data_IF_164773840964
#
_entry.id   IF_164773840964
#
_cell.length_a   1.000
_cell.length_b   1.000
_cell.length_c   1.000
_cell.angle_alpha   90.00
_cell.angle_beta   90.00
_cell.angle_gamma   90.00
#
_symmetry.space_group_name_H-M   'P 1'
#
loop_
_entity.id
_entity.type
_entity.pdbx_description
1 polymer ?
#
# COMPACT_ATOMS: atom_id res chain seq x y z
N UNK A 1 -0.16 43.88 -17.18
CA UNK A 1 -0.72 42.42 -16.82
C UNK A 1 -0.54 42.20 -15.42
N UNK A 2 -1.87 42.38 -14.61
CA UNK A 2 -1.74 42.18 -12.93
C UNK A 2 -2.19 40.50 -12.63
N UNK A 3 -0.76 40.03 -11.84
CA UNK A 3 -0.78 38.27 -11.87
C UNK A 3 -1.07 38.61 -10.28
N UNK A 4 -2.68 38.57 -10.15
CA UNK A 4 -3.55 38.00 -8.96
C UNK A 4 -2.40 36.56 -8.72
N UNK A 5 -1.41 36.64 -7.64
CA UNK A 5 -1.86 35.35 -7.37
C UNK A 5 -2.05 35.19 -6.01
N UNK A 6 -3.60 34.72 -6.16
CA UNK A 6 -4.52 34.33 -5.31
C UNK A 6 -3.60 33.50 -3.94
N UNK A 7 -3.92 34.53 -3.07
CA UNK A 7 -3.57 34.29 -1.44
C UNK A 7 -3.96 33.08 -1.49
N UNK A 8 -3.38 31.73 -1.22
CA UNK A 8 -3.91 30.44 -0.58
C UNK A 8 -4.43 30.44 0.73
N UNK A 9 -5.74 31.07 1.10
CA UNK A 9 -6.07 30.79 2.51
C UNK A 9 -5.41 29.95 3.44
N UNK A 10 -5.43 30.69 4.80
CA UNK A 10 -4.60 29.96 5.92
C UNK A 10 -5.57 28.58 6.23
N UNK A 11 -6.95 28.70 5.99
CA UNK A 11 -8.39 27.98 5.76
C UNK A 11 -7.88 26.80 4.83
N UNK A 12 -7.67 27.60 3.83
CA UNK A 12 -7.41 25.88 2.43
C UNK A 12 -6.12 25.15 3.13
N UNK A 13 -5.33 25.79 3.60
CA UNK A 13 -4.04 25.30 3.85
C UNK A 13 -4.24 24.38 5.14
N UNK A 14 -5.02 24.44 6.27
CA UNK A 14 -5.64 23.98 7.03
C UNK A 14 -6.30 22.57 6.39
N UNK A 15 -7.53 23.24 5.65
CA UNK A 15 -7.91 21.96 4.66
C UNK A 15 -7.05 20.82 4.53
N UNK A 16 -5.85 21.32 3.67
CA UNK A 16 -5.43 20.85 2.54
C UNK A 16 -4.16 19.57 3.23
N UNK A 17 -3.77 20.31 4.45
CA UNK A 17 -3.21 19.28 5.52
C UNK A 17 -3.88 18.48 6.51
N UNK A 18 -5.20 18.94 6.65
CA UNK A 18 -6.21 17.73 7.52
C UNK A 18 -6.75 16.30 6.81
N UNK A 19 -7.42 16.66 4.96
CA UNK A 19 -7.04 15.94 4.31
C UNK A 19 -6.34 15.03 4.02
N UNK A 20 -4.94 15.29 4.00
CA UNK A 20 -3.60 14.95 3.96
C UNK A 20 -3.39 13.77 4.77
N UNK A 21 -3.30 14.34 6.21
CA UNK A 21 -3.33 13.62 7.63
C UNK A 21 -3.87 12.22 7.12
N UNK A 22 -5.42 12.28 6.69
CA UNK A 22 -6.39 11.31 6.62
C UNK A 22 -6.22 10.49 5.62
N UNK A 23 -5.67 10.80 4.66
CA UNK A 23 -4.96 10.01 3.65
C UNK A 23 -4.13 9.20 4.36
N UNK A 24 -2.95 9.52 4.79
CA UNK A 24 -2.07 9.08 5.65
C UNK A 24 -2.57 7.67 6.44
N UNK A 25 -3.31 8.05 7.48
CA UNK A 25 -3.98 6.99 8.20
C UNK A 25 -4.28 6.29 7.42
N UNK A 26 -5.21 5.87 6.59
CA UNK A 26 -5.90 5.34 5.79
C UNK A 26 -4.74 4.05 5.28
N UNK A 27 -4.17 4.92 4.57
CA UNK A 27 -2.36 4.56 3.86
C UNK A 27 -2.02 3.16 4.85
N UNK A 28 -1.44 3.71 5.96
CA UNK A 28 -0.87 3.40 7.13
C UNK A 28 -2.26 1.47 7.65
N UNK A 29 -3.42 1.92 7.62
CA UNK A 29 -3.93 0.84 8.06
C UNK A 29 -4.27 0.10 6.85
N UNK A 30 -4.20 0.33 5.13
CA UNK A 30 -4.23 -0.50 4.51
C UNK A 30 -2.60 -1.58 4.30
N UNK A 31 -2.04 -0.44 4.48
CA UNK A 31 -0.26 -1.56 4.39
C UNK A 31 -0.54 -2.40 5.54
N UNK A 32 -0.93 -2.07 6.96
CA UNK A 32 -1.19 -3.02 7.81
C UNK A 32 -1.97 -4.42 7.60
N UNK A 33 -3.13 -3.44 7.17
CA UNK A 33 -3.91 -4.85 6.83
C UNK A 33 -3.47 -6.00 5.68
N UNK A 34 -2.37 -5.47 4.92
CA UNK A 34 -2.14 -5.84 3.94
C UNK A 34 -1.12 -7.18 4.52
N UNK A 35 -0.43 -6.51 5.56
CA UNK A 35 0.81 -7.35 6.19
C UNK A 35 0.47 -8.45 7.13
N UNK A 36 -0.92 -8.42 7.69
CA UNK A 36 -1.81 -8.70 7.99
C UNK A 36 -2.26 -10.04 7.73
N UNK A 37 -2.71 -9.83 6.40
CA UNK A 37 -3.09 -10.91 5.51
C UNK A 37 -2.65 -12.08 4.79
N UNK A 38 -0.86 -11.04 4.69
CA UNK A 38 -0.17 -11.82 3.98
C UNK A 38 0.30 -12.44 5.25
N UNK A 39 0.72 -12.27 6.54
CA UNK A 39 1.12 -13.14 7.56
C UNK A 39 0.60 -14.13 8.11
N UNK A 40 -0.81 -14.09 8.15
CA UNK A 40 -1.53 -14.88 8.87
C UNK A 40 -2.17 -16.10 7.72
N UNK A 41 -1.62 -15.63 6.18
CA UNK A 41 -1.93 -15.99 4.91
C UNK A 41 -4.06 -16.24 4.54
N UNK A 42 -4.25 -15.26 5.33
CA UNK A 42 -5.21 -14.80 5.27
C UNK A 42 -6.21 -14.57 3.38
N UNK A 43 -5.38 -14.37 2.96
CA UNK A 43 -5.64 -13.93 1.40
C UNK A 43 -5.86 -15.03 0.71
N UNK A 44 -7.33 -15.09 0.18
CA UNK A 44 -7.43 -16.18 -0.49
C UNK A 44 -7.05 -16.27 -2.32
N UNK A 45 -5.70 -16.36 -1.99
CA UNK A 45 -5.40 -16.57 -3.57
C UNK A 45 -5.64 -18.28 -4.03
N UNK A 46 -6.04 -18.04 -5.63
CA UNK A 46 -6.52 -19.12 -6.52
C UNK A 46 -4.66 -20.55 -6.46
N UNK A 47 -4.10 -20.06 -6.06
CA UNK A 47 -2.94 -21.46 -6.01
C UNK A 47 -3.06 -22.23 -4.87
N UNK A 48 -3.83 -21.94 -3.58
CA UNK A 48 -3.75 -22.94 -2.64
C UNK A 48 -5.05 -23.71 -3.10
N UNK A 49 -5.77 -23.76 -4.05
CA UNK A 49 -7.11 -24.47 -4.97
C UNK A 49 -6.06 -25.83 -5.52
N UNK A 50 -5.05 -26.37 -5.50
CA UNK A 50 -4.27 -27.32 -6.35
C UNK A 50 -4.97 -28.46 -6.38
N UNK A 51 -5.42 -28.69 -5.35
CA UNK A 51 -6.94 -30.14 -5.13
C UNK A 51 -7.55 -29.91 -5.94
N UNK A 52 -8.31 -29.12 -6.49
CA UNK A 52 -9.52 -28.96 -7.28
C UNK A 52 -9.25 -28.78 -9.07
N UNK A 53 -7.18 -29.06 -9.17
CA UNK A 53 -7.16 -28.64 -10.17
C UNK A 53 -7.84 -29.98 -11.43
N UNK A 54 -8.02 -31.06 -11.40
CA UNK A 54 -8.56 -32.45 -11.79
C UNK A 54 -10.01 -32.02 -12.34
N UNK A 55 -10.87 -31.20 -11.63
CA UNK A 55 -12.08 -31.08 -12.01
C UNK A 55 -12.53 -29.28 -13.07
N UNK A 56 -11.24 -28.22 -12.25
CA UNK A 56 -11.46 -27.22 -12.66
C UNK A 56 -9.68 -26.77 -13.38
N UNK A 57 -8.94 -27.21 -14.45
CA UNK A 57 -7.60 -27.00 -14.95
C UNK A 57 -7.17 -25.52 -14.97
N UNK A 58 -8.09 -24.71 -15.05
CA UNK A 58 -7.61 -23.37 -14.45
C UNK A 58 -7.63 -22.35 -13.27
N UNK A 59 -7.82 -23.52 -12.35
CA UNK A 59 -8.49 -22.98 -10.96
C UNK A 59 -7.53 -22.36 -10.52
N UNK A 60 -6.18 -22.79 -10.18
CA UNK A 60 -5.05 -21.95 -9.77
C UNK A 60 -3.97 -20.61 -10.66
N UNK A 61 -4.78 -20.77 -12.05
CA UNK A 61 -4.63 -19.54 -13.35
C UNK A 61 -4.95 -17.83 -12.67
N UNK A 62 -4.78 -17.17 -12.70
CA UNK A 62 -5.05 -15.70 -12.66
C UNK A 62 -6.39 -15.17 -13.07
N UNK A 63 -7.35 -15.06 -12.55
CA UNK A 63 -8.46 -14.57 -13.03
C UNK A 63 -8.78 -13.14 -14.41
N UNK A 64 -7.31 -12.62 -14.18
CA UNK A 64 -7.54 -11.66 -15.39
C UNK A 64 -6.82 -12.40 -16.47
N UNK A 65 -8.24 -11.52 -17.47
CA UNK A 65 -7.95 -12.22 -18.83
C UNK A 65 -6.45 -11.82 -19.50
N UNK A 66 -6.03 -12.60 -20.62
CA UNK A 66 -4.92 -12.85 -21.05
C UNK A 66 -3.13 -12.99 -19.95
N UNK A 67 -4.24 -13.11 -18.57
CA UNK A 67 -2.85 -14.01 -17.74
C UNK A 67 -3.11 -14.91 -17.45
N UNK A 68 -1.46 -15.67 -17.75
CA UNK A 68 -1.53 -17.68 -17.91
C UNK A 68 -1.07 -17.57 -16.37
N UNK A 69 -0.56 -16.84 -15.44
CA UNK A 69 0.20 -16.71 -14.36
C UNK A 69 -0.46 -17.79 -13.57
N UNK A 70 -0.14 -18.67 -12.55
CA UNK A 70 -0.48 -18.58 -11.25
C UNK A 70 -0.48 -17.72 -10.31
N UNK A 71 -1.95 -17.70 -9.70
CA UNK A 71 -2.17 -17.02 -8.90
C UNK A 71 -1.64 -16.93 -7.45
N UNK A 72 -0.98 -16.40 -7.07
CA UNK A 72 0.12 -15.98 -6.21
C UNK A 72 -0.42 -15.18 -5.13
N UNK A 73 0.35 -14.66 -3.93
CA UNK A 73 0.22 -13.55 -3.27
C UNK A 73 1.10 -12.47 -4.08
N UNK A 74 2.40 -12.67 -4.72
CA UNK A 74 3.29 -12.01 -5.10
C UNK A 74 2.46 -11.25 -6.24
N UNK A 75 1.93 -12.25 -7.40
CA UNK A 75 1.46 -12.22 -8.36
C UNK A 75 0.23 -11.13 -8.24
N UNK A 76 -0.65 -11.40 -7.30
CA UNK A 76 -1.97 -10.79 -7.36
C UNK A 76 -1.42 -9.09 -7.14
N UNK A 77 -0.70 -9.07 -5.57
CA UNK A 77 -0.17 -7.61 -5.40
C UNK A 77 0.48 -7.31 -6.22
N UNK A 78 1.69 -7.66 -6.91
CA UNK A 78 3.16 -6.88 -8.12
C UNK A 78 3.25 -7.32 -8.80
N UNK A 79 3.40 -8.88 -9.09
CA UNK A 79 3.53 -9.04 -10.71
C UNK A 79 2.61 -9.04 -11.72
N UNK A 80 0.82 -9.29 -11.64
CA UNK A 80 0.22 -8.94 -12.30
C UNK A 80 0.23 -7.31 -12.79
N UNK A 81 -0.21 -7.44 -14.06
CA UNK A 81 -0.03 -6.37 -14.83
C UNK A 81 -1.12 -4.95 -14.52
N UNK A 82 -2.35 -5.85 -13.47
CA UNK A 82 -3.28 -4.83 -13.27
C UNK A 82 -2.68 -4.19 -11.76
N UNK A 83 -1.69 -4.94 -10.79
CA UNK A 83 -1.68 -4.44 -9.66
C UNK A 83 -0.27 -3.71 -9.98
N UNK A 84 0.77 -3.74 -11.32
CA UNK A 84 1.40 -3.00 -11.22
C UNK A 84 0.59 -1.59 -11.17
N UNK A 85 -0.55 -1.33 -12.19
CA UNK A 85 -1.08 -0.01 -12.66
C UNK A 85 -1.58 0.53 -11.39
N UNK A 86 -1.98 -0.02 -10.54
CA UNK A 86 -2.45 0.13 -9.25
C UNK A 86 -1.64 0.97 -8.06
N UNK A 87 -0.34 0.05 -7.93
CA UNK A 87 0.57 0.68 -7.30
C UNK A 87 1.01 1.58 -7.55
N UNK A 88 1.15 1.68 -9.19
CA UNK A 88 1.70 3.24 -10.18
C UNK A 88 0.53 4.48 -9.47
N UNK A 89 0.12 3.92 -9.52
CA UNK A 89 -1.51 5.24 -8.98
C UNK A 89 -1.59 5.82 -7.51
N UNK A 90 -1.42 4.40 -6.64
CA UNK A 90 -0.80 4.77 -5.25
C UNK A 90 0.24 5.50 -4.98
N UNK A 91 1.90 5.17 -5.67
CA UNK A 91 2.34 5.50 -5.62
C UNK A 91 2.08 7.35 -6.07
N UNK A 92 2.35 7.49 -7.40
CA UNK A 92 2.04 8.83 -7.93
C UNK A 92 1.28 9.45 -6.95
N UNK A 93 0.59 9.61 -5.93
CA UNK A 93 -0.64 10.01 -5.16
C UNK A 93 0.27 10.50 -3.81
N UNK A 94 1.31 9.10 -3.70
CA UNK A 94 1.86 9.19 -2.51
C UNK A 94 3.31 9.82 -2.21
N UNK A 95 3.80 10.05 -3.42
CA UNK A 95 5.29 10.86 -3.86
C UNK A 95 5.70 11.67 -3.21
N UNK A 96 4.71 12.43 -2.46
CA UNK A 96 5.43 13.84 -1.60
C UNK A 96 5.32 13.32 -0.74
N UNK A 97 5.04 12.15 -0.03
CA UNK A 97 5.29 11.78 1.32
C UNK A 97 6.41 10.88 2.00
N UNK A 98 6.34 9.62 0.80
CA UNK A 98 7.02 8.43 1.26
C UNK A 98 7.61 8.54 0.00
N UNK A 99 9.50 8.43 0.18
CA UNK A 99 10.38 8.30 -0.21
C UNK A 99 10.51 7.18 -1.46
N UNK A 100 9.94 6.06 -0.81
CA UNK A 100 10.30 4.56 -1.48
C UNK A 100 9.00 4.09 -1.87
N UNK A 101 9.01 3.67 -3.06
CA UNK A 101 8.20 2.79 -4.29
C UNK A 101 7.66 1.58 -3.25
N UNK A 102 6.46 1.06 -3.03
CA UNK A 102 6.67 -0.01 -2.27
C UNK A 102 6.99 -1.20 -3.22
N UNK A 103 7.88 -1.94 -2.55
CA UNK A 103 8.63 -3.13 -2.99
C UNK A 103 7.55 -4.03 -2.43
N UNK A 104 7.28 -5.24 -3.25
CA UNK A 104 6.85 -6.53 -2.51
C UNK A 104 7.60 -7.23 -1.21
N UNK A 105 9.06 -7.37 -1.29
CA UNK A 105 9.95 -7.46 0.07
C UNK A 105 9.65 -6.46 1.06
N UNK A 106 9.88 -4.80 0.65
CA UNK A 106 8.95 -4.11 1.68
C UNK A 106 7.96 -4.32 2.19
N UNK A 107 6.83 -4.58 1.55
CA UNK A 107 5.36 -5.22 2.35
C UNK A 107 5.59 -6.60 3.08
N UNK A 108 6.06 -7.82 2.81
CA UNK A 108 6.07 -9.06 3.04
C UNK A 108 7.53 -9.27 4.70
N UNK A 109 8.56 -7.94 4.11
CA UNK A 109 9.38 -7.99 5.58
C UNK A 109 8.81 -6.92 6.48
N UNK A 110 7.73 -6.18 6.14
CA UNK A 110 7.32 -5.20 7.04
C UNK A 110 8.67 -3.73 7.48
N UNK A 111 9.63 -3.76 6.34
CA UNK A 111 10.30 -2.60 6.45
C UNK A 111 10.08 -1.08 6.12
N UNK A 112 10.07 -0.28 7.41
CA UNK A 112 9.56 0.78 7.59
C UNK A 112 9.93 1.30 6.06
N UNK A 113 9.21 2.08 5.46
CA UNK A 113 9.11 3.30 4.43
C UNK A 113 10.16 4.83 5.12
N UNK A 114 10.95 5.39 4.65
CA UNK A 114 11.38 6.20 4.40
C UNK A 114 10.71 7.33 4.23
N UNK A 115 10.11 7.96 5.60
CA UNK A 115 9.34 8.99 5.42
C UNK A 115 10.40 10.11 4.84
N UNK A 116 9.80 11.44 3.95
CA UNK A 116 10.71 12.59 3.65
C UNK A 116 10.81 12.99 4.99
N UNK A 117 11.97 14.15 5.49
CA UNK A 117 12.20 15.03 6.31
C UNK A 117 11.31 16.07 6.63
N UNK A 118 10.52 16.59 5.36
CA UNK A 118 9.69 18.15 5.41
C UNK A 118 8.44 17.59 5.83
N UNK A 119 7.92 16.17 6.37
CA UNK A 119 7.03 16.27 6.99
C UNK A 119 7.28 16.08 8.51
N UNK A 120 8.24 15.53 9.32
CA UNK A 120 8.69 15.35 10.54
C UNK A 120 8.29 16.84 11.79
N UNK A 121 8.04 18.17 11.07
CA UNK A 121 6.88 18.62 11.74
C UNK A 121 6.03 18.39 12.55
N UNK A 122 5.21 17.03 12.27
CA UNK A 122 3.71 16.97 12.75
C UNK A 122 3.70 15.13 13.12
N UNK A 123 4.76 14.50 12.56
CA UNK A 123 4.11 13.23 12.82
C UNK A 123 4.82 12.32 14.17
N UNK A 124 5.54 13.08 15.12
CA UNK A 124 5.75 12.39 16.02
C UNK A 124 5.16 11.15 16.83
N UNK A 125 4.14 10.72 16.23
CA UNK A 125 3.34 9.67 17.60
C UNK A 125 3.21 8.50 16.76
N UNK A 126 3.16 8.32 15.21
CA UNK A 126 2.86 6.80 15.03
C UNK A 126 3.98 6.01 15.09
N UNK A 127 5.36 6.36 15.18
CA UNK A 127 6.08 4.83 15.24
C UNK A 127 6.05 4.37 15.86
N UNK A 128 5.53 4.61 17.22
CA UNK A 128 5.57 4.19 18.83
C UNK A 128 4.72 3.57 19.08
N UNK A 129 3.87 3.18 17.97
CA UNK A 129 2.84 2.28 17.83
C UNK A 129 3.43 0.45 17.49
N UNK A 130 3.96 0.87 16.29
CA UNK A 130 4.49 -0.53 15.72
C UNK A 130 5.87 -0.93 16.17
N UNK A 131 6.99 -0.04 17.28
CA UNK A 131 7.89 -0.97 17.99
C UNK A 131 7.12 -1.16 19.08
N UNK A 132 5.73 -1.15 19.62
CA UNK A 132 5.49 -1.21 20.93
C UNK A 132 5.06 -3.17 20.64
N UNK A 133 4.92 -3.44 19.61
CA UNK A 133 3.93 -4.69 19.62
C UNK A 133 5.13 -6.40 19.19
N UNK A 134 6.33 -5.42 18.47
CA UNK A 134 7.23 -6.25 18.74
C UNK A 134 7.88 -6.54 20.15
N UNK A 135 7.79 -5.91 21.32
CA UNK A 135 8.16 -5.83 22.56
C UNK A 135 7.64 -7.18 23.78
N UNK A 136 6.25 -7.91 23.14
CA UNK A 136 5.61 -8.54 24.11
C UNK A 136 5.25 -9.89 23.70
N UNK A 137 6.59 -10.46 23.55
CA UNK A 137 6.17 -11.88 23.50
C UNK A 137 7.82 -11.84 24.92
#
# INVERSE_FOLDING_TARGET
>A
MTIHSSRVGVDQIQAYVGYHKHLQVILLLVFANLQFQLAFRLLPVRSRFWFLEASHPRIRLCVRTGCGAIEAEKHLFFDCTLAVQLWEHIHQMMSPFLRLRATWLSIVLATQPGVRDTALGQLNIQLLFFTSLEYSV
#
